data_IF_680963698058
#
_entry.id   IF_680963698058
#
_cell.length_a   1.000
_cell.length_b   1.000
_cell.length_c   1.000
_cell.angle_alpha   90.00
_cell.angle_beta   90.00
_cell.angle_gamma   90.00
#
_symmetry.space_group_name_H-M   'P 1'
#
loop_
_entity.id
_entity.type
_entity.pdbx_description
1 polymer ?
#
# COMPACT_ATOMS: atom_id res chain seq x y z
N UNK A 1 4.20 9.83 34.12
CA UNK A 1 3.80 8.58 34.34
C UNK A 1 2.22 9.08 34.83
N UNK A 2 2.61 9.45 35.48
CA UNK A 2 1.00 10.23 36.30
C UNK A 2 0.18 10.41 35.33
N UNK A 3 0.30 11.32 34.17
CA UNK A 3 -0.74 11.59 33.74
C UNK A 3 -1.07 10.24 32.22
N UNK A 4 0.10 9.54 31.96
CA UNK A 4 -0.09 8.22 31.46
C UNK A 4 -1.38 7.48 31.56
N UNK A 5 -0.76 6.89 33.35
CA UNK A 5 -1.99 6.38 34.12
C UNK A 5 -2.76 7.18 34.57
N UNK A 6 -3.11 8.19 34.50
CA UNK A 6 -4.48 9.18 34.86
C UNK A 6 -5.40 8.97 33.25
N UNK A 7 -5.03 9.47 31.87
CA UNK A 7 -5.73 8.79 30.63
C UNK A 7 -6.36 7.58 30.62
N UNK A 8 -4.79 6.62 30.86
CA UNK A 8 -5.57 4.88 30.69
C UNK A 8 -6.35 4.72 32.17
N UNK A 9 -6.40 5.17 33.18
CA UNK A 9 -7.61 5.29 34.17
C UNK A 9 -8.88 5.30 33.86
N UNK A 10 -9.25 6.00 33.15
CA UNK A 10 -10.83 6.65 32.45
C UNK A 10 -11.50 7.26 33.78
N UNK A 11 -10.64 7.64 34.53
CA UNK A 11 -11.55 8.18 36.18
C UNK A 11 -12.29 9.66 35.58
N UNK A 12 -11.83 10.47 34.74
CA UNK A 12 -12.45 11.49 34.31
C UNK A 12 -13.69 11.38 33.37
N UNK A 13 -14.97 11.14 33.48
CA UNK A 13 -15.97 11.04 32.50
C UNK A 13 -15.53 11.72 31.07
N UNK A 14 -15.31 12.88 30.87
CA UNK A 14 -14.53 13.62 29.78
C UNK A 14 -13.69 13.01 29.38
N UNK A 15 -12.49 12.50 29.53
CA UNK A 15 -11.81 11.85 28.72
C UNK A 15 -12.38 10.51 28.26
N UNK A 16 -13.40 9.84 28.55
CA UNK A 16 -13.79 8.36 28.33
C UNK A 16 -14.61 8.49 27.20
N UNK A 17 -15.28 9.80 27.15
CA UNK A 17 -16.43 10.38 26.39
C UNK A 17 -15.44 10.53 25.10
N UNK A 18 -14.78 11.28 25.07
CA UNK A 18 -13.63 11.60 24.25
C UNK A 18 -13.15 10.60 23.51
N UNK A 19 -12.27 9.80 24.31
CA UNK A 19 -11.36 8.53 23.60
C UNK A 19 -12.63 7.36 22.64
N UNK A 20 -13.89 7.01 23.62
CA UNK A 20 -14.77 6.27 22.73
C UNK A 20 -15.57 6.81 21.56
N UNK A 21 -15.95 8.83 21.27
CA UNK A 21 -16.22 9.04 20.19
C UNK A 21 -14.83 8.92 18.76
N UNK A 22 -13.67 9.22 19.55
CA UNK A 22 -12.69 8.81 18.69
C UNK A 22 -12.59 7.74 17.86
N UNK A 23 -13.01 6.89 18.72
CA UNK A 23 -12.43 5.17 18.55
C UNK A 23 -13.61 4.99 17.90
N UNK A 24 -14.90 5.49 17.58
CA UNK A 24 -16.04 5.39 16.92
C UNK A 24 -16.03 5.70 15.68
N UNK A 25 -15.41 6.76 15.67
CA UNK A 25 -15.34 7.75 14.74
C UNK A 25 -14.47 7.58 13.43
N UNK A 26 -13.14 6.75 13.89
CA UNK A 26 -11.78 6.06 13.69
C UNK A 26 -12.63 4.77 12.97
N UNK A 27 -12.75 4.45 13.81
CA UNK A 27 -13.61 2.68 13.13
C UNK A 27 -14.34 2.78 11.83
N UNK A 28 -15.60 3.81 12.04
CA UNK A 28 -16.15 3.74 10.66
C UNK A 28 -15.63 4.70 9.74
N UNK A 29 -14.46 5.66 9.75
CA UNK A 29 -13.96 6.69 8.90
C UNK A 29 -12.99 5.25 8.06
N UNK A 30 -12.51 4.35 8.63
CA UNK A 30 -11.17 3.45 8.27
C UNK A 30 -12.03 2.31 7.33
N UNK A 31 -12.91 2.09 8.12
CA UNK A 31 -13.77 0.56 7.22
C UNK A 31 -15.17 1.32 6.02
N UNK A 32 -14.90 2.51 5.58
CA UNK A 32 -15.54 3.41 4.76
C UNK A 32 -14.67 3.73 3.68
N UNK A 33 -13.33 4.44 4.61
CA UNK A 33 -12.13 4.72 4.12
C UNK A 33 -11.48 3.51 2.72
N UNK A 34 -11.29 2.25 3.54
CA UNK A 34 -11.01 0.89 3.12
C UNK A 34 -11.59 0.55 1.90
N UNK A 35 -12.91 0.40 1.76
CA UNK A 35 -13.70 0.61 0.49
C UNK A 35 -13.75 1.61 -0.46
N UNK A 36 -13.58 2.89 0.27
CA UNK A 36 -13.31 4.09 -0.82
C UNK A 36 -11.75 3.94 -1.73
N UNK A 37 -10.84 3.95 -1.02
CA UNK A 37 -9.51 3.66 -1.57
C UNK A 37 -9.64 2.51 -2.36
N UNK A 38 -10.33 1.29 -2.48
CA UNK A 38 -10.05 0.29 -3.85
C UNK A 38 -11.22 0.33 -4.50
N UNK A 39 -12.50 1.32 -4.06
CA UNK A 39 -12.78 1.56 -5.24
C UNK A 39 -12.10 2.80 -6.10
N UNK A 40 -11.17 3.72 -5.79
CA UNK A 40 -10.04 4.12 -6.29
C UNK A 40 -10.54 5.58 -6.50
N UNK A 41 -11.95 5.44 -5.34
CA UNK A 41 -12.33 7.32 -5.38
C UNK A 41 -12.01 7.75 -4.25
N UNK A 42 -10.33 7.64 -3.99
CA UNK A 42 -9.86 8.48 -2.62
C UNK A 42 -9.94 9.83 -2.64
N UNK A 43 -10.07 10.62 -3.97
CA UNK A 43 -9.63 12.12 -3.94
C UNK A 43 -11.11 12.41 -3.57
N UNK A 44 -12.77 11.49 -3.61
CA UNK A 44 -14.14 12.03 -3.99
C UNK A 44 -13.71 12.67 -2.25
N UNK A 45 -13.26 11.52 -1.15
CA UNK A 45 -13.47 11.87 0.14
C UNK A 45 -12.59 13.26 0.96
N UNK A 46 -12.06 13.37 -0.07
CA UNK A 46 -10.88 15.26 0.43
C UNK A 46 -11.65 16.31 -0.15
N UNK A 47 -12.81 16.34 -1.15
CA UNK A 47 -13.63 16.43 -2.01
C UNK A 47 -15.20 17.50 -1.19
N UNK A 48 -15.12 16.02 -0.91
CA UNK A 48 -16.21 15.99 0.13
C UNK A 48 -16.23 16.53 1.37
N UNK A 49 -15.23 16.47 2.07
CA UNK A 49 -14.75 17.22 3.16
C UNK A 49 -14.94 18.99 3.32
N UNK A 50 -13.98 19.01 2.23
CA UNK A 50 -14.46 20.65 1.62
C UNK A 50 -15.47 20.93 1.34
N UNK A 51 -16.48 20.75 0.57
CA UNK A 51 -17.95 20.32 0.22
C UNK A 51 -19.19 20.66 1.59
N UNK A 52 -18.42 19.91 2.18
CA UNK A 52 -19.37 20.24 3.49
C UNK A 52 -19.53 21.77 3.54
N UNK A 53 -18.62 22.61 3.93
CA UNK A 53 -18.59 23.62 5.03
C UNK A 53 -19.62 24.60 4.63
N UNK A 54 -20.29 25.19 2.99
CA UNK A 54 -21.34 25.97 3.02
C UNK A 54 -22.37 25.26 3.98
N UNK A 55 -22.71 24.09 3.39
CA UNK A 55 -23.85 22.96 4.46
C UNK A 55 -23.64 23.71 5.79
N UNK A 56 -22.18 23.10 6.57
CA UNK A 56 -22.40 23.91 8.05
C UNK A 56 -22.55 25.34 8.36
N UNK A 57 -22.11 26.09 7.47
CA UNK A 57 -22.14 27.45 7.37
C UNK A 57 -24.02 27.75 7.25
N UNK A 58 -24.54 27.25 6.39
CA UNK A 58 -26.40 27.30 6.34
C UNK A 58 -26.50 27.05 7.39
N UNK A 59 -26.48 25.57 8.28
CA UNK A 59 -26.99 24.84 9.00
C UNK A 59 -27.24 26.04 10.16
N UNK A 60 -25.68 26.64 10.47
CA UNK A 60 -25.95 27.91 11.43
C UNK A 60 -26.73 28.87 11.35
N UNK A 61 -26.85 29.54 9.91
CA UNK A 61 -27.65 30.48 10.05
C UNK A 61 -29.00 30.32 10.15
N UNK A 62 -29.53 28.92 9.49
CA UNK A 62 -30.94 28.93 10.37
C UNK A 62 -30.84 28.40 11.27
N UNK A 63 -30.19 27.61 12.35
CA UNK A 63 -30.59 27.25 13.69
C UNK A 63 -30.32 28.11 14.51
N UNK A 64 -29.08 28.88 14.21
CA UNK A 64 -28.64 30.36 15.58
C UNK A 64 -28.18 29.48 16.70
N UNK A 65 -27.95 28.51 16.87
CA UNK A 65 -27.67 27.59 17.27
C UNK A 65 -26.19 26.44 17.64
N UNK A 66 -25.37 25.90 17.91
CA UNK A 66 -24.53 24.54 17.82
C UNK A 66 -25.14 23.79 18.16
N UNK A 67 -26.23 23.31 17.13
CA UNK A 67 -27.03 21.75 17.58
C UNK A 67 -26.59 20.79 16.61
N UNK A 68 -25.67 20.07 16.76
CA UNK A 68 -25.19 18.75 16.20
C UNK A 68 -26.22 18.41 15.06
N UNK A 69 -27.75 17.82 15.14
CA UNK A 69 -28.53 17.63 14.03
C UNK A 69 -28.56 18.51 12.97
N UNK A 70 -28.68 20.09 13.17
CA UNK A 70 -28.80 20.73 11.82
C UNK A 70 -27.40 20.89 11.39
N UNK A 71 -26.36 20.91 11.57
CA UNK A 71 -25.00 20.75 11.37
C UNK A 71 -24.89 19.44 10.46
N UNK A 72 -24.98 18.60 10.78
CA UNK A 72 -25.38 17.00 10.20
C UNK A 72 -25.90 17.15 9.20
N UNK A 73 -27.35 17.36 9.35
CA UNK A 73 -28.21 17.85 8.30
C UNK A 73 -28.03 18.59 7.44
N UNK A 74 -27.61 20.08 7.35
CA UNK A 74 -27.14 20.68 6.44
C UNK A 74 -25.50 20.08 5.96
N UNK A 75 -24.71 19.87 6.61
CA UNK A 75 -23.22 19.36 5.97
C UNK A 75 -23.74 17.99 4.84
N UNK A 76 -24.49 17.39 5.11
CA UNK A 76 -24.44 16.10 4.46
C UNK A 76 -25.44 16.71 3.08
N UNK A 77 -26.59 17.50 3.32
CA UNK A 77 -26.95 17.62 1.76
C UNK A 77 -25.99 18.67 0.71
N UNK A 78 -25.06 19.11 1.69
CA UNK A 78 -24.30 19.58 0.57
C UNK A 78 -22.59 19.01 0.02
N UNK A 79 -22.94 17.68 1.27
CA UNK A 79 -21.89 16.79 0.39
C UNK A 79 -22.47 15.74 -0.13
N UNK A 80 -23.66 15.23 -0.47
CA UNK A 80 -24.15 14.78 -0.94
C UNK A 80 -24.62 15.83 -2.39
N UNK A 81 -25.15 16.61 -2.31
CA UNK A 81 -25.31 17.78 -3.79
C UNK A 81 -23.88 17.63 -4.21
N UNK A 82 -22.40 17.90 -3.44
CA UNK A 82 -20.90 18.18 -4.61
C UNK A 82 -21.06 16.66 -5.06
N UNK A 83 -21.04 15.09 -3.91
CA UNK A 83 -20.93 13.97 -4.71
C UNK A 83 -21.43 14.08 -5.91
N UNK A 84 -23.21 14.09 -5.96
CA UNK A 84 -23.61 13.73 -7.12
C UNK A 84 -23.48 14.80 -8.35
N UNK A 85 -23.46 15.93 -8.12
CA UNK A 85 -22.52 17.35 -8.97
C UNK A 85 -21.10 16.19 -9.65
N UNK A 86 -20.00 15.91 -8.99
CA UNK A 86 -19.10 15.16 -9.10
C UNK A 86 -19.82 14.29 -10.30
N UNK A 87 -20.68 13.19 -9.54
CA UNK A 87 -20.73 12.07 -10.63
C UNK A 87 -21.48 12.44 -12.18
N UNK A 88 -22.26 13.42 -11.56
CA UNK A 88 -23.12 13.99 -12.75
C UNK A 88 -22.38 14.64 -14.18
N UNK A 89 -21.45 15.53 -13.70
CA UNK A 89 -20.49 16.19 -14.51
C UNK A 89 -19.24 15.10 -15.11
N UNK A 90 -18.98 14.35 -14.36
CA UNK A 90 -17.88 13.24 -14.79
C UNK A 90 -18.43 12.17 -15.96
N UNK A 91 -19.99 12.32 -15.94
CA UNK A 91 -20.98 11.08 -16.73
C UNK A 91 -21.17 11.85 -18.00
N UNK A 92 -21.17 13.17 -18.16
CA UNK A 92 -21.94 13.79 -19.18
C UNK A 92 -20.92 15.01 -19.97
N UNK A 93 -19.39 14.72 -18.84
CA UNK A 93 -18.28 16.09 -19.67
C UNK A 93 -17.36 14.84 -20.09
N UNK A 94 -16.46 14.95 -21.23
CA UNK A 94 -15.00 14.66 -21.45
C UNK A 94 -13.79 15.21 -20.26
N UNK A 95 -14.32 15.52 -19.54
CA UNK A 95 -13.95 15.98 -18.41
C UNK A 95 -12.63 14.79 -17.68
N UNK A 96 -11.74 14.67 -17.26
CA UNK A 96 -11.03 13.85 -16.50
C UNK A 96 -11.82 13.83 -15.34
N UNK A 97 -12.02 12.94 -14.17
CA UNK A 97 -12.84 12.86 -12.83
C UNK A 97 -11.94 13.20 -11.38
N UNK A 98 -10.68 13.40 -11.77
CA UNK A 98 -9.59 14.25 -11.04
C UNK A 98 -9.70 15.91 -10.79
N UNK A 99 -10.08 16.37 -12.52
CA UNK A 99 -10.77 17.65 -12.71
C UNK A 99 -11.86 18.07 -12.19
N UNK A 100 -12.48 17.48 -12.41
CA UNK A 100 -14.27 17.33 -11.97
C UNK A 100 -14.31 17.71 -10.26
N UNK A 101 -13.47 16.81 -9.93
CA UNK A 101 -13.40 16.40 -8.75
C UNK A 101 -12.69 17.68 -8.00
N UNK A 102 -11.55 18.47 -8.04
CA UNK A 102 -10.89 19.08 -8.05
C UNK A 102 -11.24 20.83 -8.60
N UNK A 103 -12.44 20.96 -9.50
CA UNK A 103 -13.18 22.11 -9.93
C UNK A 103 -14.16 22.23 -8.88
N UNK A 104 -15.00 21.00 -8.34
CA UNK A 104 -16.42 21.38 -7.63
C UNK A 104 -15.52 21.71 -6.28
N UNK A 105 -14.83 20.78 -5.66
CA UNK A 105 -13.98 21.55 -4.40
C UNK A 105 -13.98 22.82 -4.26
N UNK A 106 -13.00 22.85 -5.44
CA UNK A 106 -12.84 24.82 -5.03
C UNK A 106 -13.96 25.69 -5.25
N UNK A 107 -15.32 24.91 -6.32
CA UNK A 107 -16.12 26.24 -5.86
C UNK A 107 -17.01 26.34 -4.38
N UNK A 108 -17.21 25.07 -3.94
CA UNK A 108 -17.78 24.65 -2.65
C UNK A 108 -16.86 25.15 -1.72
N UNK A 109 -16.13 25.26 -1.81
CA UNK A 109 -15.12 25.57 -0.61
C UNK A 109 -14.79 27.13 -0.75
N UNK A 110 -15.15 27.48 -1.91
CA UNK A 110 -14.65 29.28 -2.02
C UNK A 110 -16.44 29.42 -1.60
N UNK A 111 -17.27 29.36 -1.98
CA UNK A 111 -18.76 29.71 -1.06
C UNK A 111 -18.81 29.60 0.11
N UNK A 112 -18.02 28.27 0.67
CA UNK A 112 -17.86 28.16 2.48
C UNK A 112 -17.31 28.84 2.77
N UNK A 113 -15.93 29.53 2.55
CA UNK A 113 -15.17 30.38 3.22
C UNK A 113 -15.54 31.80 2.88
N UNK A 114 -16.27 32.19 2.22
CA UNK A 114 -17.71 33.58 1.88
C UNK A 114 -18.38 33.63 2.71
N UNK A 115 -19.27 32.56 3.13
CA UNK A 115 -20.19 32.18 4.21
C UNK A 115 -19.66 32.59 5.57
N UNK A 116 -18.55 31.61 5.67
CA UNK A 116 -17.19 31.69 6.99
C UNK A 116 -17.06 33.23 7.06
N UNK A 117 -16.33 33.82 6.40
CA UNK A 117 -16.19 35.12 6.32
C UNK A 117 -17.16 36.05 6.80
N UNK A 118 -18.40 35.73 6.12
CA UNK A 118 -19.58 36.83 6.74
C UNK A 118 -19.98 36.63 7.85
N UNK A 119 -20.35 35.11 8.64
CA UNK A 119 -20.52 34.72 9.33
C UNK A 119 -19.93 35.59 10.49
N UNK A 120 -18.54 35.55 10.43
CA UNK A 120 -17.09 35.77 11.61
C UNK A 120 -17.31 37.26 11.60
N UNK A 121 -17.87 38.09 10.75
CA UNK A 121 -17.85 39.88 10.81
C UNK A 121 -19.17 39.85 11.37
N UNK A 122 -20.34 39.07 11.91
CA UNK A 122 -21.73 39.81 11.97
C UNK A 122 -21.35 39.41 13.62
N UNK A 123 -20.10 39.92 14.63
CA UNK A 123 -19.63 39.68 15.91
C UNK A 123 -20.16 39.11 16.74
N UNK A 124 -21.16 38.15 16.56
CA UNK A 124 -22.26 36.78 17.15
C UNK A 124 -21.01 36.38 18.27
N UNK A 125 -20.90 36.60 19.41
CA UNK A 125 -20.10 35.78 20.10
C UNK A 125 -20.35 33.97 20.11
N UNK A 126 -21.37 33.77 19.90
CA UNK A 126 -21.99 32.34 19.79
C UNK A 126 -21.12 31.82 18.57
N UNK A 127 -20.72 32.66 17.75
CA UNK A 127 -20.01 32.22 16.25
C UNK A 127 -18.16 32.57 16.49
N UNK A 128 -17.68 33.10 17.37
CA UNK A 128 -16.12 33.21 17.96
C UNK A 128 -16.39 31.05 17.93
N UNK A 129 -15.17 31.02 17.72
CA UNK A 129 -14.18 29.36 17.77
C UNK A 129 -15.31 28.71 16.42
N UNK A 130 -15.87 29.05 15.79
CA UNK A 130 -15.95 28.19 14.48
C UNK A 130 -14.74 27.63 13.66
N UNK A 131 -13.87 28.27 13.46
CA UNK A 131 -11.99 28.30 13.23
C UNK A 131 -11.98 26.72 13.82
N UNK A 132 -11.51 26.69 14.97
CA UNK A 132 -11.70 25.55 16.39
C UNK A 132 -12.30 24.21 15.79
N UNK A 133 -13.73 24.93 14.97
CA UNK A 133 -14.49 23.62 14.98
C UNK A 133 -13.66 22.83 13.89
N UNK A 134 -13.69 23.56 12.51
CA UNK A 134 -12.98 23.03 11.11
C UNK A 134 -11.56 22.79 11.41
N UNK A 135 -10.71 23.13 12.06
CA UNK A 135 -9.59 22.58 12.31
C UNK A 135 -9.10 20.71 13.69
N UNK A 136 -10.87 21.07 14.12
CA UNK A 136 -10.71 19.58 14.75
C UNK A 136 -10.41 19.87 16.26
N UNK A 137 -11.39 19.90 16.94
CA UNK A 137 -10.79 20.05 18.36
C UNK A 137 -11.79 18.86 19.15
N UNK A 138 -11.20 17.53 19.66
CA UNK A 138 -11.80 16.70 20.24
C UNK A 138 -12.17 17.17 22.03
N UNK A 139 -11.44 18.12 22.30
CA UNK A 139 -11.72 18.38 23.44
C UNK A 139 -13.09 19.34 23.61
N UNK A 140 -13.53 19.97 22.83
CA UNK A 140 -15.10 20.73 22.09
C UNK A 140 -15.91 19.43 21.82
N UNK A 141 -15.96 18.20 22.07
CA UNK A 141 -17.10 17.36 22.44
C UNK A 141 -17.62 16.94 23.57
N UNK A 142 -19.15 17.79 23.41
CA UNK A 142 -19.84 17.75 24.50
C UNK A 142 -20.55 16.74 24.85
N UNK A 143 -20.71 16.05 25.86
CA UNK A 143 -21.72 15.02 25.87
C UNK A 143 -22.76 14.39 24.96
N UNK A 144 -23.50 15.54 24.87
CA UNK A 144 -24.85 15.58 23.62
C UNK A 144 -24.37 15.18 21.93
N UNK A 145 -22.83 15.70 21.95
CA UNK A 145 -22.71 15.34 20.35
C UNK A 145 -21.90 13.72 20.26
N UNK A 146 -21.28 13.17 21.32
CA UNK A 146 -21.28 11.84 21.43
C UNK A 146 -22.72 11.09 21.02
N UNK A 147 -23.57 11.15 21.26
CA UNK A 147 -24.75 10.44 21.05
C UNK A 147 -25.22 10.49 19.70
N UNK A 148 -25.13 11.67 18.95
CA UNK A 148 -25.42 12.03 17.58
C UNK A 148 -24.25 11.42 16.87
N UNK A 149 -22.89 11.98 16.76
CA UNK A 149 -22.10 11.54 16.00
C UNK A 149 -21.54 9.70 16.21
N UNK A 150 -21.61 9.43 17.76
CA UNK A 150 -21.53 7.76 18.34
C UNK A 150 -22.49 7.03 17.55
N UNK A 151 -23.99 7.52 17.36
CA UNK A 151 -24.90 6.43 16.81
C UNK A 151 -25.00 6.59 15.25
N UNK A 152 -24.59 7.88 14.60
CA UNK A 152 -24.19 8.04 13.36
C UNK A 152 -23.13 6.96 13.17
N UNK A 153 -22.04 6.95 13.58
CA UNK A 153 -20.85 6.23 13.19
C UNK A 153 -20.74 4.60 13.65
N UNK A 154 -22.03 4.44 14.63
CA UNK A 154 -22.04 2.64 14.77
C UNK A 154 -23.46 2.40 13.59
N UNK A 155 -23.99 3.17 13.29
CA UNK A 155 -25.05 3.07 12.33
C UNK A 155 -24.01 2.73 10.66
N UNK A 156 -22.97 3.53 10.40
CA UNK A 156 -21.88 3.46 9.36
C UNK A 156 -21.54 2.17 9.39
N UNK A 157 -21.40 1.95 10.47
CA UNK A 157 -20.35 0.31 10.53
C UNK A 157 -21.26 -0.79 10.83
N UNK A 158 -22.27 -0.60 11.53
CA UNK A 158 -23.00 -1.55 11.02
C UNK A 158 -23.58 -1.83 9.85
N UNK A 159 -24.19 -0.87 9.07
CA UNK A 159 -24.29 -0.88 7.83
C UNK A 159 -23.01 -1.67 6.38
N UNK A 160 -22.16 -1.13 6.92
CA UNK A 160 -21.03 -1.50 5.88
C UNK A 160 -20.68 -3.46 6.38
N UNK A 161 -21.34 -3.91 7.62
CA UNK A 161 -21.06 -5.55 7.86
C UNK A 161 -22.12 -5.76 7.57
N UNK A 162 -23.26 -5.42 7.55
CA UNK A 162 -24.60 -5.97 6.89
C UNK A 162 -24.52 -5.99 5.33
N UNK A 163 -23.87 -4.96 4.63
CA UNK A 163 -23.55 -4.81 3.03
C UNK A 163 -22.53 -5.63 3.00
N UNK A 164 -21.76 -6.11 3.65
CA UNK A 164 -20.15 -6.12 3.37
C UNK A 164 -20.30 -7.02 2.25
N UNK A 165 -20.25 -7.83 1.67
CA UNK A 165 -20.12 -8.82 0.82
C UNK A 165 -20.98 -8.41 -0.72
N UNK A 166 -22.09 -7.36 -0.64
CA UNK A 166 -22.31 -6.70 -1.76
C UNK A 166 -21.67 -5.12 -2.35
N UNK A 167 -21.18 -4.10 -1.27
CA UNK A 167 -19.41 -3.60 -1.18
C UNK A 167 -18.24 -4.36 -1.62
N UNK A 168 -18.61 -5.23 -1.13
CA UNK A 168 -17.34 -6.26 -1.83
C UNK A 168 -17.27 -6.65 -3.36
N UNK A 169 -18.15 -7.13 -3.59
CA UNK A 169 -18.64 -7.21 -5.11
C UNK A 169 -18.69 -6.38 -6.30
N UNK A 170 -19.26 -5.27 -5.71
CA UNK A 170 -19.30 -3.66 -6.70
C UNK A 170 -18.03 -3.01 -6.66
N UNK A 171 -17.23 -3.26 -5.71
CA UNK A 171 -15.93 -2.60 -5.57
C UNK A 171 -14.89 -3.29 -6.68
N UNK A 172 -14.94 -4.92 -6.25
CA UNK A 172 -13.91 -5.96 -7.03
C UNK A 172 -14.60 -6.09 -8.53
N UNK A 173 -15.87 -5.96 -8.80
CA UNK A 173 -16.68 -6.65 -9.88
C UNK A 173 -17.84 -6.28 -10.28
N UNK A 174 -17.88 -4.89 -10.66
CA UNK A 174 -19.23 -4.62 -10.96
C UNK A 174 -20.14 -5.50 -11.79
N UNK A 175 -19.38 -5.81 -13.22
CA UNK A 175 -20.41 -6.20 -14.03
C UNK A 175 -21.14 -7.57 -13.58
N UNK A 176 -20.64 -8.55 -12.82
CA UNK A 176 -20.78 -9.31 -12.65
C UNK A 176 -21.64 -9.05 -11.18
N UNK A 177 -21.64 -8.36 -10.13
CA UNK A 177 -22.47 -7.72 -9.19
C UNK A 177 -23.82 -7.30 -10.35
N UNK A 178 -23.92 -6.93 -11.55
CA UNK A 178 -25.02 -6.59 -12.29
C UNK A 178 -25.52 -7.92 -12.51
N UNK A 179 -24.65 -8.60 -13.42
CA UNK A 179 -25.56 -9.84 -13.96
C UNK A 179 -25.99 -10.69 -12.33
N UNK A 180 -25.72 -10.89 -11.39
CA UNK A 180 -26.40 -11.78 -10.76
C UNK A 180 -27.51 -11.08 -10.35
N UNK A 181 -28.17 -9.69 -10.23
CA UNK A 181 -29.15 -9.24 -9.87
C UNK A 181 -28.88 -8.45 -9.05
N UNK A 182 -27.69 -7.55 -8.53
CA UNK A 182 -27.74 -6.90 -7.53
C UNK A 182 -27.99 -5.61 -7.78
N UNK A 183 -28.92 -4.68 -7.17
CA UNK A 183 -29.28 -2.79 -7.64
C UNK A 183 -27.61 -2.15 -7.47
N UNK A 184 -26.63 -2.08 -8.23
CA UNK A 184 -25.60 -1.67 -8.11
C UNK A 184 -25.80 -0.26 -7.96
N UNK A 185 -26.47 0.62 -8.75
CA UNK A 185 -26.52 1.90 -8.66
C UNK A 185 -27.27 2.23 -7.10
N UNK A 186 -28.49 1.41 -6.25
CA UNK A 186 -28.56 1.92 -4.80
C UNK A 186 -27.44 1.63 -4.04
N UNK A 187 -26.96 0.64 -4.40
CA UNK A 187 -25.95 0.20 -3.57
C UNK A 187 -24.55 1.70 -3.65
N UNK A 188 -24.29 1.86 -4.82
CA UNK A 188 -23.83 2.86 -4.71
C UNK A 188 -23.79 4.57 -4.05
N UNK A 189 -25.47 4.45 -4.07
CA UNK A 189 -25.72 5.73 -3.59
C UNK A 189 -25.89 5.35 -2.06
N UNK A 190 -26.13 3.72 -1.44
CA UNK A 190 -26.39 4.21 -0.18
C UNK A 190 -24.63 4.17 0.19
N UNK A 191 -23.86 3.49 -0.69
CA UNK A 191 -22.31 3.75 0.08
C UNK A 191 -21.59 5.26 -0.11
N UNK A 192 -21.95 5.98 -0.96
CA UNK A 192 -21.79 7.47 -1.41
C UNK A 192 -22.15 8.56 -0.01
N UNK A 193 -23.69 7.50 0.14
CA UNK A 193 -24.33 8.74 1.68
C UNK A 193 -23.51 8.32 2.69
N UNK A 194 -22.91 7.10 3.10
CA UNK A 194 -22.02 6.01 4.32
C UNK A 194 -20.89 7.11 4.20
N UNK A 195 -20.38 7.58 3.01
CA UNK A 195 -18.92 8.05 2.60
C UNK A 195 -19.15 9.61 3.39
N UNK A 196 -20.40 10.27 2.83
CA UNK A 196 -20.33 11.59 3.72
C UNK A 196 -20.76 11.72 4.89
N UNK A 197 -21.55 10.86 5.40
CA UNK A 197 -21.90 10.94 6.90
C UNK A 197 -20.50 10.30 7.29
N UNK A 198 -19.82 9.89 6.81
CA UNK A 198 -18.18 9.46 7.75
C UNK A 198 -17.72 10.42 8.03
N UNK A 199 -17.24 10.89 6.80
CA UNK A 199 -16.55 12.74 6.42
C UNK A 199 -17.17 13.62 8.01
N UNK A 200 -18.67 13.98 7.49
CA UNK A 200 -19.19 14.83 8.43
C UNK A 200 -19.26 14.66 10.05
N UNK A 201 -19.28 13.45 10.16
CA UNK A 201 -19.46 12.75 11.69
C UNK A 201 -17.50 13.12 12.25
N UNK A 202 -17.22 12.23 11.22
CA UNK A 202 -15.65 13.06 11.45
C UNK A 202 -14.60 14.68 11.30
N UNK A 203 -15.35 15.46 11.15
CA UNK A 203 -14.70 16.76 10.54
C UNK A 203 -14.78 17.37 12.48
N UNK A 204 -16.18 17.22 13.18
CA UNK A 204 -15.79 17.92 14.58
C UNK A 204 -14.07 17.50 15.44
N UNK A 205 -14.18 15.78 15.21
CA UNK A 205 -13.01 15.45 16.05
C UNK A 205 -11.61 15.40 15.39
N UNK A 206 -11.46 15.30 14.33
CA UNK A 206 -10.19 15.19 12.93
C UNK A 206 -9.87 16.66 12.63
N UNK A 207 -11.02 17.35 11.91
CA UNK A 207 -10.77 18.31 11.43
C UNK A 207 -11.33 18.31 9.64
N UNK A 208 -12.13 19.25 9.32
CA UNK A 208 -12.11 19.22 7.66
C UNK A 208 -11.05 18.57 7.03
N UNK A 209 -9.47 19.33 6.82
CA UNK A 209 -8.78 18.94 5.64
C UNK A 209 -8.05 17.73 5.95
N UNK A 210 -8.02 17.48 7.71
CA UNK A 210 -7.63 16.20 7.83
C UNK A 210 -8.26 14.96 7.79
N UNK A 211 -9.33 14.86 7.55
CA UNK A 211 -10.52 13.89 7.57
C UNK A 211 -10.46 12.92 6.42
N UNK A 212 -9.66 13.83 5.42
CA UNK A 212 -9.44 12.86 4.14
C UNK A 212 -8.06 11.47 4.62
N UNK A 213 -7.14 12.33 5.32
CA UNK A 213 -6.08 11.60 5.65
C UNK A 213 -6.78 10.19 6.24
N UNK A 214 -7.25 10.58 7.67
CA UNK A 214 -8.11 9.34 7.82
C UNK A 214 -8.61 8.53 7.18
N UNK A 215 -9.53 8.77 6.18
CA UNK A 215 -10.38 7.96 5.32
C UNK A 215 -9.50 6.98 4.35
N UNK A 216 -8.12 7.53 4.24
CA UNK A 216 -7.14 6.83 2.80
C UNK A 216 -6.04 6.41 3.46
N UNK A 217 -5.29 7.13 3.91
CA UNK A 217 -4.17 6.89 4.95
C UNK A 217 -4.54 5.38 5.73
N UNK A 218 -4.96 5.36 6.35
CA UNK A 218 -4.99 3.80 7.22
C UNK A 218 -5.10 2.54 6.19
N UNK A 219 -6.16 2.83 5.09
CA UNK A 219 -6.47 1.69 4.00
C UNK A 219 -4.83 1.27 3.35
N UNK A 220 -4.67 2.98 2.87
CA UNK A 220 -3.14 2.32 1.94
C UNK A 220 -2.14 1.97 3.18
N UNK A 221 -1.59 2.28 4.22
CA UNK A 221 -0.65 1.44 4.79
C UNK A 221 -1.39 0.34 5.24
N UNK A 222 -2.49 -0.46 5.29
CA UNK A 222 -3.09 -1.66 5.75
C UNK A 222 -2.75 -2.80 4.09
N UNK A 223 -3.01 -2.12 2.88
CA UNK A 223 -2.45 -2.78 1.86
C UNK A 223 -1.13 -3.29 1.34
N UNK A 224 -0.26 -2.94 2.22
CA UNK A 224 1.01 -3.07 2.52
C UNK A 224 1.50 -4.52 3.02
N UNK A 225 0.23 -4.82 3.80
CA UNK A 225 0.59 -5.94 4.74
C UNK A 225 -0.20 -7.10 4.57
N UNK A 226 -1.49 -6.81 3.85
CA UNK A 226 -2.38 -7.62 3.16
C UNK A 226 -2.68 -7.82 1.75
N UNK A 227 -3.38 -8.73 0.90
CA UNK A 227 -4.22 -8.80 -0.15
C UNK A 227 -5.53 -9.04 0.15
N UNK A 228 -6.02 -9.71 1.28
CA UNK A 228 -7.65 -10.35 1.84
C UNK A 228 -7.70 -8.66 2.40
N UNK A 229 -8.99 -8.59 1.95
CA UNK A 229 -10.29 -7.71 1.85
C UNK A 229 -10.32 -7.79 3.69
N UNK A 230 -10.97 -8.59 3.72
CA UNK A 230 -11.39 -8.62 5.83
C UNK A 230 -10.79 -8.47 6.45
N UNK A 231 -9.03 -8.60 6.26
CA UNK A 231 -7.67 -8.70 7.28
C UNK A 231 -7.31 -7.07 6.80
N UNK A 232 -7.77 -6.13 5.55
CA UNK A 232 -7.06 -4.82 5.43
C UNK A 232 -8.12 -4.29 5.86
N UNK A 233 -9.58 -4.34 6.45
CA UNK A 233 -10.29 -4.12 7.25
C UNK A 233 -9.79 -3.66 8.66
N UNK A 234 -9.45 -5.15 9.15
CA UNK A 234 -8.99 -5.31 10.44
C UNK A 234 -7.86 -4.37 10.75
N UNK A 235 -6.60 -4.46 10.10
CA UNK A 235 -5.33 -3.12 10.16
C UNK A 235 -5.45 -2.27 9.95
N UNK A 236 -6.76 -1.52 9.13
CA UNK A 236 -6.75 -0.33 8.95
C UNK A 236 -7.70 0.12 9.87
N UNK A 237 -8.58 -0.35 10.48
CA UNK A 237 -8.90 0.25 11.87
C UNK A 237 -8.34 0.26 12.89
N UNK A 238 -7.24 -0.92 13.28
CA UNK A 238 -6.37 -0.72 13.82
C UNK A 238 -5.16 0.18 14.23
N UNK A 239 -5.18 0.76 12.72
CA UNK A 239 -3.93 1.79 12.08
C UNK A 239 -4.67 2.97 12.67
N UNK A 240 -5.99 3.17 12.79
CA UNK A 240 -6.89 4.74 12.62
C UNK A 240 -7.23 4.62 14.24
N UNK A 241 -7.27 3.43 14.78
CA UNK A 241 -7.76 3.35 16.20
C UNK A 241 -6.76 3.84 17.04
N UNK A 242 -5.28 3.59 16.58
CA UNK A 242 -4.29 3.19 17.21
C UNK A 242 -3.76 5.12 17.43
N UNK A 243 -3.93 5.39 16.08
CA UNK A 243 -3.74 7.05 15.87
C UNK A 243 -4.60 8.26 16.53
N UNK A 244 -5.74 7.33 16.54
CA UNK A 244 -6.71 8.24 17.31
C UNK A 244 -6.24 8.32 18.33
N UNK A 245 -6.13 7.21 19.07
CA UNK A 245 -5.79 7.52 21.08
C UNK A 245 -5.09 7.64 21.20
N UNK A 246 -4.17 8.07 20.35
CA UNK A 246 -2.15 8.01 20.57
C UNK A 246 -2.68 9.95 19.93
N UNK A 247 -3.21 9.99 18.90
CA UNK A 247 -3.33 11.90 18.83
C UNK A 247 -4.15 12.69 19.99
N UNK A 248 -5.09 11.94 20.05
CA UNK A 248 -5.81 12.25 21.62
C UNK A 248 -5.10 12.27 23.14
N UNK A 249 -4.56 11.23 23.14
CA UNK A 249 -3.27 11.34 24.15
C UNK A 249 -2.47 12.08 24.01
N UNK A 250 -1.99 12.60 23.38
CA UNK A 250 -0.65 13.90 23.02
C UNK A 250 -1.54 15.16 22.81
N UNK A 251 -2.68 15.15 22.84
CA UNK A 251 -3.69 16.53 22.81
C UNK A 251 -4.25 16.79 24.39
N UNK A 252 -4.06 16.15 25.01
CA UNK A 252 -4.78 16.08 26.24
C UNK A 252 -3.14 16.29 27.30
N UNK A 253 -2.09 16.07 26.99
CA UNK A 253 -0.68 15.99 28.02
C UNK A 253 -0.43 17.67 27.23
N UNK A 254 0.08 17.90 26.09
CA UNK A 254 -0.11 19.17 25.52
C UNK A 254 -0.53 19.98 25.47
N UNK A 255 -0.54 21.21 26.51
CA UNK A 255 -1.62 22.24 26.24
C UNK A 255 -1.90 23.42 24.99
N UNK A 256 -2.70 23.58 24.44
CA UNK A 256 -3.27 24.11 23.12
C UNK A 256 -2.64 23.24 21.79
N UNK A 257 -2.50 22.10 21.85
CA UNK A 257 -2.15 20.57 20.90
C UNK A 257 -3.71 20.52 20.37
N UNK A 258 -4.06 20.71 18.88
CA UNK A 258 -5.12 20.29 18.19
C UNK A 258 -4.86 18.95 18.11
N UNK A 259 -6.10 18.35 18.41
CA UNK A 259 -6.29 16.58 18.08
C UNK A 259 -5.85 16.45 16.52
N UNK A 260 -6.77 17.10 16.21
CA UNK A 260 -6.69 15.97 14.37
C UNK A 260 -5.16 15.84 13.65
N UNK A 261 -4.22 17.12 14.02
CA UNK A 261 -2.88 17.17 13.20
C UNK A 261 -2.23 16.06 13.92
N UNK A 262 -2.17 15.97 14.85
CA UNK A 262 -1.80 14.82 16.13
C UNK A 262 -2.05 13.38 15.25
N UNK A 263 -3.21 13.58 15.59
CA UNK A 263 -3.47 11.93 14.57
C UNK A 263 -2.83 11.43 13.56
N UNK A 264 -3.13 12.37 12.47
CA UNK A 264 -2.29 12.28 10.90
C UNK A 264 -1.11 12.83 11.26
N UNK A 265 -0.11 13.10 11.93
CA UNK A 265 1.09 12.80 11.99
C UNK A 265 1.65 11.42 12.87
N UNK A 266 0.78 10.98 13.36
CA UNK A 266 0.91 9.30 13.90
C UNK A 266 0.51 8.61 12.94
N UNK A 267 -0.78 8.65 12.34
CA UNK A 267 -0.88 7.65 11.08
C UNK A 267 -0.05 7.91 9.81
N UNK A 268 0.28 9.08 9.55
CA UNK A 268 1.37 9.33 8.84
C UNK A 268 2.73 8.31 9.06
N UNK A 269 2.96 8.47 10.24
CA UNK A 269 4.58 7.68 10.74
C UNK A 269 3.60 6.37 10.83
N UNK A 270 3.05 5.82 11.01
CA UNK A 270 2.16 4.52 11.06
C UNK A 270 2.49 3.97 9.57
N UNK A 271 1.80 5.13 8.77
CA UNK A 271 2.19 4.63 7.17
C UNK A 271 3.42 4.25 6.75
N UNK A 272 4.21 5.26 6.94
CA UNK A 272 5.54 5.40 6.25
C UNK A 272 6.48 4.09 6.77
N UNK A 273 5.93 3.39 7.96
CA UNK A 273 6.58 2.35 8.61
C UNK A 273 6.09 1.31 7.89
N UNK A 274 4.94 1.31 7.68
CA UNK A 274 3.97 -0.01 6.76
C UNK A 274 4.90 -0.10 5.19
N UNK A 275 5.29 1.35 4.92
CA UNK A 275 5.83 1.26 3.85
C UNK A 275 6.92 0.87 3.58
N UNK A 276 8.11 0.80 4.19
CA UNK A 276 9.13 0.77 4.44
C UNK A 276 9.49 -0.61 5.13
N UNK A 277 8.81 -1.37 6.03
CA UNK A 277 8.87 -3.03 6.76
C UNK A 277 7.94 -3.62 5.94
N UNK A 278 7.58 -3.96 4.70
CA UNK A 278 6.33 -4.49 4.58
C UNK A 278 6.77 -5.64 3.70
N UNK A 279 6.14 -7.03 3.96
CA UNK A 279 7.36 -8.16 3.84
C UNK A 279 6.89 -8.70 2.09
N UNK A 280 6.34 -8.14 1.73
CA UNK A 280 6.32 -9.14 0.12
C UNK A 280 6.08 -7.96 -0.79
N UNK A 281 5.70 -6.42 -0.42
CA UNK A 281 5.47 -5.40 -1.36
C UNK A 281 6.81 -4.03 -0.62
N UNK A 282 7.17 -3.82 0.27
CA UNK A 282 8.12 -3.31 1.03
C UNK A 282 9.31 -3.07 0.04
N UNK A 283 10.14 -1.61 -0.02
CA UNK A 283 11.14 -1.72 -0.72
C UNK A 283 12.57 -1.96 -0.54
N UNK A 284 12.26 -2.45 1.25
CA UNK A 284 13.44 -3.14 1.43
C UNK A 284 13.61 -4.40 1.62
N UNK A 285 12.46 -4.98 1.18
CA UNK A 285 12.52 -7.00 1.15
C UNK A 285 12.81 -6.66 -0.77
N UNK A 286 12.14 -5.98 -1.43
CA UNK A 286 12.36 -5.56 -2.93
C UNK A 286 14.03 -5.91 -2.80
N UNK A 287 14.70 -5.05 -2.42
CA UNK A 287 16.03 -4.20 -2.23
C UNK A 287 16.84 -5.47 -1.75
N UNK A 288 16.48 -6.08 -0.60
CA UNK A 288 17.32 -7.23 -0.42
C UNK A 288 17.10 -8.66 -1.38
N UNK A 289 15.93 -8.58 -1.63
CA UNK A 289 16.06 -10.04 -2.70
C UNK A 289 16.76 -9.68 -4.01
N UNK A 290 16.58 -8.34 -4.39
CA UNK A 290 17.69 -8.23 -5.75
C UNK A 290 19.18 -7.60 -5.15
N UNK A 291 20.04 -7.74 -4.03
CA UNK A 291 20.96 -8.19 -3.76
C UNK A 291 21.16 -9.70 -3.72
N UNK A 292 20.59 -10.75 -2.61
CA UNK A 292 20.42 -11.54 -2.80
C UNK A 292 20.68 -12.08 -4.38
N UNK A 293 19.70 -12.07 -5.07
CA UNK A 293 19.63 -12.51 -6.57
C UNK A 293 20.59 -12.12 -7.29
N UNK A 294 21.43 -10.73 -7.13
CA UNK A 294 22.32 -10.27 -7.74
C UNK A 294 24.01 -10.66 -7.03
N UNK A 295 24.27 -11.25 -5.90
CA UNK A 295 24.86 -12.37 -5.22
C UNK A 295 25.11 -13.86 -5.52
N UNK A 296 23.56 -14.35 -5.58
CA UNK A 296 23.42 -15.72 -6.54
C UNK A 296 24.09 -15.70 -7.69
N UNK A 297 23.51 -14.50 -9.00
CA UNK A 297 24.12 -14.69 -10.14
C UNK A 297 25.81 -14.45 -10.58
N UNK A 298 26.25 -13.41 -9.34
CA UNK A 298 27.46 -13.36 -9.46
C UNK A 298 28.42 -14.44 -9.16
N UNK A 299 27.79 -14.91 -7.58
CA UNK A 299 28.44 -16.36 -7.73
C UNK A 299 28.27 -17.56 -8.71
N UNK A 300 27.16 -17.40 -9.40
CA UNK A 300 26.99 -18.92 -10.26
C UNK A 300 27.77 -18.61 -11.81
N UNK A 301 28.33 -16.90 -12.14
CA UNK A 301 29.22 -16.70 -13.09
C UNK A 301 30.50 -17.24 -13.00
N UNK A 302 30.81 -17.28 -11.55
CA UNK A 302 32.19 -17.45 -11.24
C UNK A 302 32.66 -19.06 -11.28
N UNK A 303 31.28 -19.64 -10.96
CA UNK A 303 31.03 -21.26 -11.11
C UNK A 303 31.23 -21.27 -13.11
N UNK A 304 30.50 -20.75 -13.11
CA UNK A 304 30.89 -20.82 -15.05
C UNK A 304 31.68 -20.81 -15.60
N UNK A 305 32.82 -19.54 -14.96
CA UNK A 305 34.15 -19.47 -15.73
C UNK A 305 35.09 -20.56 -15.38
N UNK A 306 35.02 -21.02 -13.60
CA UNK A 306 35.67 -22.31 -13.68
C UNK A 306 35.68 -23.41 -14.65
N UNK A 307 34.20 -23.57 -14.83
CA UNK A 307 33.54 -24.69 -15.80
C UNK A 307 34.20 -24.77 -16.90
N UNK A 308 34.21 -23.35 -17.45
CA UNK A 308 34.82 -22.65 -19.07
C UNK A 308 36.27 -22.82 -18.84
N UNK A 309 37.14 -23.18 -17.90
CA UNK A 309 38.25 -23.04 -17.63
C UNK A 309 38.56 -24.63 -17.69
N UNK A 310 37.77 -25.68 -17.02
CA UNK A 310 38.24 -27.18 -17.01
C UNK A 310 37.92 -27.79 -18.47
N UNK A 311 36.76 -26.96 -19.22
CA UNK A 311 36.60 -27.22 -20.64
C UNK A 311 37.97 -26.91 -21.88
N UNK A 312 38.81 -25.68 -21.26
CA UNK A 312 39.62 -25.64 -22.11
C UNK A 312 41.26 -26.44 -21.50
N UNK A 313 40.98 -27.61 -20.93
CA UNK A 313 42.27 -28.51 -20.10
C UNK A 313 42.73 -27.54 -19.29
N UNK A 314 42.98 -26.43 -18.45
CA UNK A 314 43.07 -25.60 -17.92
C UNK A 314 42.51 -26.48 -16.04
N UNK A 315 43.35 -26.80 -15.27
CA UNK A 315 43.06 -27.13 -13.50
C UNK A 315 42.36 -26.05 -12.96
N UNK A 316 42.44 -24.55 -13.25
CA UNK A 316 41.64 -23.55 -12.28
C UNK A 316 41.81 -22.45 -13.18
N UNK A 317 41.54 -21.29 -12.23
CA UNK A 317 41.80 -19.94 -12.56
C UNK A 317 42.57 -19.29 -11.51
N UNK A 318 43.67 -18.64 -11.51
CA UNK A 318 44.30 -17.62 -10.98
C UNK A 318 43.21 -16.47 -10.27
N UNK A 319 43.82 -16.20 -8.96
CA UNK A 319 42.59 -15.06 -8.57
C UNK A 319 42.43 -13.99 -8.79
N UNK A 320 43.47 -13.46 -9.45
CA UNK A 320 43.86 -12.80 -10.83
C UNK A 320 42.82 -12.62 -11.76
N UNK A 321 43.04 -14.20 -12.40
CA UNK A 321 42.21 -13.99 -14.13
C UNK A 321 40.93 -13.61 -13.55
N UNK A 322 40.06 -14.52 -11.98
CA UNK A 322 38.60 -14.47 -11.67
C UNK A 322 38.38 -12.75 -11.67
N UNK A 323 39.40 -11.56 -11.02
CA UNK A 323 38.99 -10.70 -11.06
C UNK A 323 39.10 -10.14 -12.17
N UNK A 324 39.84 -9.93 -13.63
CA UNK A 324 39.94 -9.35 -14.24
C UNK A 324 38.62 -10.08 -15.59
N UNK A 325 38.25 -11.07 -15.40
CA UNK A 325 36.50 -11.77 -16.29
C UNK A 325 35.73 -10.90 -15.37
N UNK A 326 35.96 -10.10 -14.17
CA UNK A 326 34.44 -9.28 -13.71
C UNK A 326 35.03 -8.06 -13.11
N UNK A 327 35.30 -7.02 -13.84
CA UNK A 327 35.92 -5.78 -13.39
C UNK A 327 34.66 -5.11 -12.62
N UNK A 328 35.47 -4.10 -12.15
CA UNK A 328 34.75 -3.44 -10.97
C UNK A 328 33.75 -4.19 -9.81
N UNK A 329 34.01 -5.29 -10.07
CA UNK A 329 32.96 -6.27 -8.56
C UNK A 329 34.45 -6.79 -7.57
N UNK A 330 35.24 -6.42 -7.32
CA UNK A 330 35.87 -6.66 -6.53
C UNK A 330 35.98 -7.41 -5.45
N UNK A 331 35.13 -6.40 -4.63
CA UNK A 331 34.40 -6.77 -3.23
C UNK A 331 33.66 -7.86 -3.44
N UNK A 332 32.54 -8.39 -4.74
CA UNK A 332 31.92 -8.75 -4.51
C UNK A 332 32.61 -10.51 -5.14
N UNK A 333 33.41 -10.30 -5.99
CA UNK A 333 34.30 -11.21 -6.31
C UNK A 333 34.81 -12.03 -4.97
N UNK A 334 35.70 -11.15 -4.07
CA UNK A 334 35.91 -12.25 -3.06
C UNK A 334 35.61 -12.39 -1.89
N UNK A 335 33.23 -11.80 -1.98
CA UNK A 335 32.93 -12.22 -1.24
C UNK A 335 32.26 -13.86 -1.81
N UNK A 336 31.90 -13.55 -3.22
CA UNK A 336 31.66 -15.19 -3.69
C UNK A 336 32.27 -16.16 -3.56
N UNK A 337 33.80 -16.20 -3.80
CA UNK A 337 34.98 -16.75 -3.25
C UNK A 337 35.23 -17.30 -2.16
N UNK A 338 34.87 -16.53 -0.73
CA UNK A 338 34.95 -16.70 0.14
C UNK A 338 33.77 -18.04 0.83
N UNK A 339 32.30 -17.32 0.04
CA UNK A 339 31.39 -18.32 0.43
C UNK A 339 31.23 -19.64 -0.55
N UNK A 340 31.44 -19.59 -1.77
CA UNK A 340 32.02 -20.97 -2.37
C UNK A 340 32.93 -21.99 -1.73
N UNK A 341 34.29 -21.66 -1.32
CA UNK A 341 35.01 -22.06 -0.74
C UNK A 341 34.57 -22.38 0.55
N UNK A 342 33.54 -22.20 1.57
CA UNK A 342 32.64 -22.29 2.68
C UNK A 342 31.71 -23.33 2.33
N UNK A 343 31.39 -23.33 0.60
CA UNK A 343 30.17 -23.93 0.58
C UNK A 343 30.68 -25.38 0.14
N UNK A 344 32.41 -25.80 -0.28
CA UNK A 344 32.75 -26.86 -0.76
C UNK A 344 32.52 -27.21 -1.69
N UNK A 345 32.43 -25.74 -2.45
CA UNK A 345 32.44 -25.93 -4.01
C UNK A 345 33.54 -25.89 -4.81
N UNK A 346 34.64 -25.16 -4.21
CA UNK A 346 35.91 -24.74 -5.06
C UNK A 346 37.11 -24.63 -3.97
N UNK A 347 38.30 -25.18 -4.10
CA UNK A 347 39.33 -25.51 -3.75
C UNK A 347 40.06 -24.12 -3.90
N UNK A 348 40.50 -23.53 -2.89
CA UNK A 348 41.58 -23.16 -2.74
C UNK A 348 43.08 -22.78 -2.62
N UNK A 349 43.61 -23.46 -3.88
CA UNK A 349 44.97 -24.03 -3.66
C UNK A 349 46.19 -22.61 -3.71
N UNK A 350 47.31 -22.24 -3.26
CA UNK A 350 47.88 -21.00 -2.85
C UNK A 350 48.68 -20.45 -4.59
N UNK A 351 48.14 -21.06 -5.70
CA UNK A 351 48.42 -20.43 -7.04
C UNK A 351 46.79 -20.53 -7.74
N UNK A 352 45.93 -21.32 -7.74
CA UNK A 352 45.07 -21.76 -8.36
C UNK A 352 43.51 -21.73 -7.78
N UNK A 353 42.25 -21.59 -8.01
CA UNK A 353 40.93 -21.72 -7.46
C UNK A 353 40.75 -22.44 -8.65
N UNK A 354 40.10 -23.90 -8.37
CA UNK A 354 39.69 -25.15 -8.75
C UNK A 354 38.55 -25.43 -8.53
N UNK A 355 37.68 -26.50 -9.40
CA UNK A 355 36.20 -26.90 -8.49
C UNK A 355 36.34 -28.13 -8.41
N UNK A 356 35.77 -28.39 -7.30
CA UNK A 356 35.39 -29.74 -6.34
C UNK A 356 34.51 -30.69 -6.90
N UNK A 357 34.34 -31.63 -7.25
CA UNK A 357 33.31 -32.77 -7.21
C UNK A 357 32.29 -32.00 -7.37
N UNK A 358 31.33 -31.57 -6.39
CA UNK A 358 30.18 -30.88 -5.74
C UNK A 358 30.48 -29.75 -6.68
N UNK A 359 31.63 -29.22 -7.04
CA UNK A 359 31.42 -27.43 -7.51
C UNK A 359 31.43 -27.99 -9.00
N UNK A 360 32.14 -28.90 -9.67
CA UNK A 360 31.57 -29.64 -11.28
C UNK A 360 30.13 -30.16 -11.44
N UNK A 361 29.79 -30.58 -10.64
CA UNK A 361 28.17 -30.72 -10.76
C UNK A 361 27.48 -29.59 -10.79
N UNK A 362 27.50 -28.91 -9.54
CA UNK A 362 26.77 -27.36 -9.86
C UNK A 362 26.93 -26.62 -11.15
N UNK A 363 28.11 -26.80 -11.50
CA UNK A 363 28.61 -25.44 -12.65
C UNK A 363 27.99 -26.15 -13.83
N UNK A 364 28.56 -27.58 -14.32
CA UNK A 364 28.06 -28.51 -15.18
C UNK A 364 26.24 -28.11 -15.63
N UNK A 365 25.78 -28.22 -14.15
CA UNK A 365 24.13 -28.12 -14.34
C UNK A 365 23.73 -26.83 -14.79
N UNK A 366 24.44 -25.54 -14.00
CA UNK A 366 24.34 -24.42 -14.63
C UNK A 366 24.42 -24.10 -16.28
N UNK A 367 25.67 -24.49 -16.66
CA UNK A 367 26.47 -24.06 -18.03
C UNK A 367 25.25 -25.55 -18.85
N UNK A 368 24.66 -26.56 -18.25
CA UNK A 368 23.34 -26.92 -19.07
C UNK A 368 23.07 -26.27 -19.30
N UNK A 369 21.83 -26.23 -18.13
CA UNK A 369 20.78 -25.31 -18.24
C UNK A 369 21.19 -23.60 -19.28
N UNK A 370 22.12 -23.17 -19.29
CA UNK A 370 22.16 -22.51 -20.34
C UNK A 370 22.54 -22.94 -21.70
N UNK A 371 23.01 -23.97 -22.05
CA UNK A 371 22.88 -24.57 -23.15
C UNK A 371 22.06 -24.92 -23.92
N UNK A 372 21.15 -25.17 -23.05
CA UNK A 372 19.55 -25.57 -23.17
C UNK A 372 18.15 -24.94 -23.57
N UNK A 373 18.21 -23.45 -23.25
CA UNK A 373 18.01 -22.54 -23.40
C UNK A 373 18.35 -21.84 -24.64
N UNK A 374 19.66 -21.65 -25.14
CA UNK A 374 19.99 -21.29 -26.47
C UNK A 374 19.51 -22.20 -27.30
N UNK A 375 19.72 -23.26 -27.33
CA UNK A 375 18.65 -24.51 -28.41
C UNK A 375 17.28 -24.00 -28.15
N UNK A 376 16.49 -23.85 -27.11
CA UNK A 376 15.28 -23.82 -27.39
C UNK A 376 14.61 -22.46 -27.69
N UNK A 377 15.24 -21.20 -27.25
CA UNK A 377 15.27 -19.55 -28.49
C UNK A 377 15.62 -20.02 -29.52
N UNK A 378 16.51 -20.86 -30.15
CA UNK A 378 16.71 -21.22 -31.78
C UNK A 378 15.78 -21.68 -32.11
N UNK A 379 15.42 -23.18 -31.61
CA UNK A 379 14.51 -24.48 -32.18
C UNK A 379 12.91 -23.85 -32.37
N UNK A 380 12.49 -23.38 -31.07
CA UNK A 380 11.50 -23.05 -30.96
C UNK A 380 10.96 -21.20 -31.01
N UNK A 381 11.57 -20.75 -31.15
CA UNK A 381 11.74 -18.86 -30.93
C UNK A 381 12.41 -18.52 -32.43
N UNK A 382 13.01 -19.35 -33.17
CA UNK A 382 13.74 -19.06 -34.17
C UNK A 382 14.50 -17.58 -33.74
N UNK A 383 15.26 -17.24 -32.54
CA UNK A 383 16.13 -16.57 -32.86
C UNK A 383 17.06 -16.87 -33.27
N UNK A 384 17.96 -16.64 -33.73
CA UNK A 384 19.74 -16.63 -34.48
C UNK A 384 20.61 -17.16 -33.08
N UNK A 385 21.50 -17.94 -33.39
CA UNK A 385 22.71 -18.21 -32.44
C UNK A 385 23.41 -17.48 -31.85
N UNK A 386 23.57 -15.84 -32.38
CA UNK A 386 24.41 -15.13 -32.06
C UNK A 386 23.83 -14.55 -31.25
N UNK A 387 22.65 -14.34 -31.17
CA UNK A 387 21.58 -13.26 -30.15
C UNK A 387 20.89 -14.44 -29.24
N UNK A 388 21.18 -15.51 -28.77
CA UNK A 388 20.14 -15.79 -27.86
C UNK A 388 20.87 -15.84 -26.53
N UNK A 389 22.28 -15.79 -26.29
CA UNK A 389 23.28 -15.75 -25.34
C UNK A 389 22.78 -15.13 -23.70
N UNK A 390 22.78 -13.79 -24.34
CA UNK A 390 22.06 -12.84 -23.01
C UNK A 390 21.13 -13.00 -22.54
N UNK A 391 20.46 -13.78 -23.73
CA UNK A 391 18.56 -13.96 -23.13
C UNK A 391 18.83 -15.53 -22.53
N UNK A 392 19.83 -16.34 -22.35
CA UNK A 392 19.90 -17.91 -21.72
C UNK A 392 20.59 -17.06 -20.52
N UNK A 393 21.43 -16.33 -20.32
CA UNK A 393 22.41 -16.12 -18.64
C UNK A 393 20.89 -15.22 -17.81
N UNK A 394 19.96 -15.17 -18.74
CA UNK A 394 18.92 -14.26 -17.59
C UNK A 394 17.65 -15.56 -16.87
N UNK A 395 18.29 -16.28 -18.16
CA UNK A 395 17.21 -17.43 -17.66
C UNK A 395 17.18 -18.61 -16.88
N UNK A 396 18.82 -19.03 -16.84
CA UNK A 396 19.39 -19.92 -16.50
C UNK A 396 19.51 -19.94 -14.75
N UNK A 397 19.21 -18.66 -14.22
CA UNK A 397 19.22 -18.67 -12.46
C UNK A 397 17.77 -18.86 -11.96
N UNK A 398 16.62 -18.61 -13.06
CA UNK A 398 15.73 -18.59 -12.68
C UNK A 398 14.46 -20.12 -11.97
N UNK A 399 15.18 -21.03 -12.89
CA UNK A 399 14.46 -22.34 -12.85
C UNK A 399 14.29 -23.40 -11.96
N UNK A 400 13.30 -23.76 -11.14
CA UNK A 400 13.03 -25.19 -10.66
C UNK A 400 13.77 -26.37 -11.41
N UNK A 401 14.01 -27.56 -10.31
CA UNK A 401 14.34 -28.92 -11.15
C UNK A 401 13.31 -29.18 -12.24
N UNK A 402 11.65 -29.22 -11.82
CA UNK A 402 10.57 -30.05 -12.87
C UNK A 402 10.63 -29.37 -14.20
N UNK A 403 10.74 -27.70 -14.27
CA UNK A 403 11.28 -27.33 -15.38
C UNK A 403 12.44 -27.54 -16.33
N UNK A 404 13.64 -27.80 -15.50
CA UNK A 404 14.57 -28.03 -16.31
C UNK A 404 14.17 -29.09 -17.07
N UNK A 405 13.94 -30.52 -16.29
CA UNK A 405 13.58 -31.93 -16.63
C UNK A 405 12.23 -31.63 -18.16
N UNK A 406 11.54 -30.66 -18.26
CA UNK A 406 10.61 -30.57 -19.23
C UNK A 406 11.23 -29.57 -20.17
N UNK A 407 12.15 -28.90 -19.84
CA UNK A 407 12.66 -28.16 -20.92
C UNK A 407 13.78 -29.44 -21.89
N UNK A 408 14.43 -30.25 -21.21
CA UNK A 408 14.82 -30.94 -21.41
C UNK A 408 14.49 -32.07 -22.21
N UNK A 409 13.29 -32.69 -21.95
CA UNK A 409 12.28 -33.62 -22.33
C UNK A 409 11.72 -32.60 -23.95
N UNK A 410 11.15 -31.47 -23.99
CA UNK A 410 10.99 -30.88 -24.70
C UNK A 410 12.15 -30.76 -25.84
N UNK A 411 13.13 -30.95 -25.82
CA UNK A 411 14.23 -30.54 -26.52
C UNK A 411 14.49 -32.53 -27.16
N UNK A 412 14.04 -33.25 -26.34
CA UNK A 412 14.16 -34.48 -27.10
C UNK A 412 16.15 -34.81 -26.56
N UNK A 413 16.45 -34.31 -25.86
CA UNK A 413 17.66 -35.21 -24.47
C UNK A 413 18.54 -34.55 -25.45
N UNK A 414 18.83 -33.19 -26.27
CA UNK A 414 20.07 -32.66 -26.91
C UNK A 414 21.63 -33.07 -26.64
N UNK A 415 22.30 -33.43 -27.49
CA UNK A 415 23.66 -33.92 -26.80
C UNK A 415 24.81 -32.80 -27.02
N UNK A 416 24.30 -31.67 -27.88
CA UNK A 416 24.99 -30.54 -28.49
C UNK A 416 24.39 -28.92 -28.17
N UNK A 417 24.77 -28.05 -27.83
CA UNK A 417 24.14 -26.55 -28.22
C UNK A 417 24.10 -25.90 -29.38
N UNK A 418 23.76 -25.15 -29.98
CA UNK A 418 24.15 -24.57 -31.28
C UNK A 418 24.81 -24.22 -31.80
N UNK A 419 25.98 -24.13 -30.68
CA UNK A 419 27.41 -23.58 -30.86
C UNK A 419 28.05 -24.64 -30.81
N UNK A 420 27.50 -26.05 -31.33
CA UNK A 420 28.50 -27.62 -31.04
C UNK A 420 28.80 -27.59 -30.06
N UNK A 421 28.85 -26.85 -28.62
CA UNK A 421 29.45 -27.29 -26.95
C UNK A 421 28.45 -28.56 -26.93
N UNK A 422 29.35 -29.84 -26.02
CA UNK A 422 28.37 -30.69 -25.56
C UNK A 422 27.63 -30.33 -24.14
N UNK A 423 26.64 -30.85 -24.19
CA UNK A 423 25.74 -30.31 -23.07
C UNK A 423 26.28 -31.40 -22.21
N UNK A 424 26.59 -30.90 -20.74
CA UNK A 424 26.71 -31.52 -19.23
C UNK A 424 26.22 -32.31 -19.04
N UNK A 425 25.86 -33.77 -18.73
CA UNK A 425 25.31 -34.35 -18.35
C UNK A 425 25.94 -35.07 -16.47
N UNK A 426 25.02 -35.55 -15.77
CA UNK A 426 25.41 -35.99 -14.49
C UNK A 426 25.81 -37.31 -15.08
N UNK A 427 26.87 -38.03 -15.56
CA UNK A 427 27.27 -39.36 -15.19
C UNK A 427 26.52 -40.60 -14.43
N UNK A 428 25.85 -40.17 -13.14
CA UNK A 428 25.63 -40.83 -12.38
C UNK A 428 23.60 -41.18 -12.52
N UNK A 429 23.16 -40.83 -13.65
CA UNK A 429 21.70 -40.71 -13.34
C UNK A 429 21.21 -41.18 -14.86
N UNK A 430 22.28 -42.07 -15.18
CA UNK A 430 21.58 -43.17 -16.22
C UNK A 430 20.60 -44.32 -15.80
#
# INVERSE_FOLDING_TARGET
MEEFIYFFSFQDPNVLMVVTGIVLLSISAAMVGTFTFLDKKALVGDAISHAVLPGVCLAFMFSGSKNPFWIVSGAFVTGALSTYTITWVSNYTKLKEDTVIASILSIFFGVGIVMMTQLQQTGNASLSGLDHFIFGNAISIVGQDLWVYGFLALAIIMVILVFYKEFQLMVFNRSFAESVGLPVKRLEFLFNSLMVLAVVTGIQAIGVVLMAALLITPAAAAKFWTNRLSLMLVIAVIFSVISGITGAYISFVLPHMPTGPWVVMVLSLIAFLSFFFSTKKGIMTKWISKRNYQRKIHRDHILKALFAATEQGKDGLSAGDIFTNFPGKSFRTQYAINKLNKGGYINDSQSLISLTQKGHQEAGRIVRLHRLWELYMTEYMNIAPDHVHDSAEKLEHIITPELERQLDKNLNFPQEDPHQSIIPRDKDKS
#
